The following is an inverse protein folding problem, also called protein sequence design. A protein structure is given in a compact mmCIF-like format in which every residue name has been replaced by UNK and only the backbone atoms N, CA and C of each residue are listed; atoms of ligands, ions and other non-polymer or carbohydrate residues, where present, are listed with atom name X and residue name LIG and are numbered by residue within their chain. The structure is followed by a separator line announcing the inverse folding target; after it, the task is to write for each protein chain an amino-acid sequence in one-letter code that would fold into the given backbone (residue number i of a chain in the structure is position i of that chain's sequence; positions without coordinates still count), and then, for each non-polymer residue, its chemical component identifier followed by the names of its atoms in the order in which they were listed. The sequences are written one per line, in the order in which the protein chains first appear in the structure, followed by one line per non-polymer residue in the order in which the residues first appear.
data_IF_261260260217
#
_entry.id   IF_261260260217
#
_cell.length_a   1.000
_cell.length_b   1.000
_cell.length_c   1.000
_cell.angle_alpha   90.00
_cell.angle_beta   90.00
_cell.angle_gamma   90.00
#
_symmetry.space_group_name_H-M   'P 1'
#
loop_
_entity.id
_entity.type
_entity.pdbx_description
1 polymer ?
#
# COMPACT_ATOMS: atom_id res chain seq x y z
N UNK A 1 -0.77 -0.19 16.31
CA UNK A 1 -0.85 0.87 14.73
C UNK A 1 -0.01 0.25 13.75
N UNK A 2 -0.65 -0.08 12.62
CA UNK A 2 -0.13 -0.24 11.25
C UNK A 2 1.26 0.75 10.64
N UNK A 3 2.48 1.16 10.55
CA UNK A 3 2.41 2.02 9.64
C UNK A 3 2.87 1.75 8.35
N UNK A 4 2.59 2.72 7.54
CA UNK A 4 2.79 2.77 5.77
C UNK A 4 3.65 3.74 5.41
N UNK A 5 4.75 2.78 5.27
CA UNK A 5 5.87 3.76 4.57
C UNK A 5 5.22 3.77 2.68
N UNK A 6 5.75 5.03 1.93
CA UNK A 6 5.13 4.87 0.40
C UNK A 6 7.03 5.78 -0.10
N UNK A 7 6.87 5.33 -1.45
CA UNK A 7 7.98 5.54 -1.91
C UNK A 7 7.73 5.89 -3.17
N UNK A 8 8.31 6.65 -3.96
CA UNK A 8 8.18 6.75 -5.16
C UNK A 8 7.39 7.81 -6.08
N UNK A 9 6.25 7.15 -7.24
CA UNK A 9 5.25 7.67 -7.85
C UNK A 9 4.00 7.82 -6.71
N UNK A 10 4.08 6.67 -5.86
CA UNK A 10 2.51 6.57 -5.27
C UNK A 10 2.99 7.65 -3.83
N UNK A 11 3.87 8.12 -3.44
CA UNK A 11 3.97 8.87 -2.31
C UNK A 11 3.49 10.44 -3.22
N UNK A 12 3.69 10.82 -4.41
CA UNK A 12 3.45 11.54 -4.81
C UNK A 12 2.15 11.77 -5.39
N UNK A 13 1.16 10.64 -5.50
CA UNK A 13 -0.28 10.81 -5.53
C UNK A 13 -1.08 10.98 -3.80
N UNK A 14 -0.15 10.58 -3.22
CA UNK A 14 -0.93 10.51 -1.65
C UNK A 14 -0.67 11.29 -1.01
N UNK A 15 0.76 12.10 -1.62
CA UNK A 15 1.18 13.89 -0.73
C UNK A 15 1.86 13.23 0.65
N UNK A 16 2.15 12.01 1.28
CA UNK A 16 2.85 11.75 2.47
C UNK A 16 3.76 10.81 2.01
N UNK A 17 4.76 10.67 2.88
CA UNK A 17 5.69 9.37 2.66
C UNK A 17 5.71 8.40 3.54
N UNK A 18 4.72 8.97 4.85
CA UNK A 18 4.37 7.74 6.28
C UNK A 18 3.24 8.10 6.47
N UNK A 19 2.20 7.60 6.54
CA UNK A 19 0.69 7.53 7.67
C UNK A 19 0.70 6.26 8.28
N UNK A 20 0.29 6.20 9.40
CA UNK A 20 -0.16 5.60 10.67
C UNK A 20 -1.81 5.26 10.94
N UNK A 21 -1.78 4.22 10.91
CA UNK A 21 -3.23 3.66 10.55
C UNK A 21 -3.18 3.00 12.52
N UNK A 22 -4.43 3.60 13.19
CA UNK A 22 -4.76 2.45 14.40
C UNK A 22 -5.80 1.88 14.11
N UNK A 23 -5.45 0.32 14.09
CA UNK A 23 -6.34 -0.76 13.94
C UNK A 23 -5.18 -2.03 14.34
N UNK A 24 -6.36 -3.44 14.67
CA UNK A 24 -5.90 -4.26 14.48
C UNK A 24 -4.97 -5.09 13.97
N UNK A 25 -5.80 -4.90 12.36
CA UNK A 25 -5.48 -5.73 11.36
C UNK A 25 -6.07 -5.18 10.33
N UNK A 26 -5.40 -5.16 8.98
CA UNK A 26 -6.17 -4.71 7.66
C UNK A 26 -5.70 -5.78 6.87
N UNK A 27 -6.49 -5.64 5.54
CA UNK A 27 -6.14 -6.62 4.10
C UNK A 27 -5.00 -5.18 3.40
N UNK A 28 -4.80 -5.55 2.42
CA UNK A 28 -3.95 -4.24 1.67
C UNK A 28 -4.93 -3.76 1.06
N UNK A 29 -6.01 -4.03 0.61
CA UNK A 29 -7.58 -3.43 -0.03
C UNK A 29 -7.82 -2.33 0.90
N UNK A 30 -7.93 -3.01 2.06
CA UNK A 30 -8.42 -2.12 3.35
C UNK A 30 -7.83 -1.03 3.62
N UNK A 31 -6.10 -1.51 3.00
CA UNK A 31 -5.24 -0.09 3.79
C UNK A 31 -5.51 1.05 2.59
N UNK A 32 -5.65 0.28 1.34
CA UNK A 32 -5.24 1.16 -0.32
C UNK A 32 -6.89 1.98 -0.11
N UNK A 33 -8.11 1.10 0.42
CA UNK A 33 -9.51 2.07 0.83
C UNK A 33 -9.24 2.86 1.64
N UNK A 34 -8.62 2.86 2.66
CA UNK A 34 -8.54 3.93 3.69
C UNK A 34 -7.67 5.08 2.92
N UNK A 35 -6.34 4.95 2.58
CA UNK A 35 -5.43 5.68 1.62
C UNK A 35 -6.61 6.83 0.57
N UNK A 36 -7.26 6.36 -0.11
CA UNK A 36 -7.99 6.82 -1.15
C UNK A 36 -8.49 7.75 -0.32
N UNK A 37 -9.41 6.89 0.56
CA UNK A 37 -10.73 7.97 1.07
C UNK A 37 -10.24 9.41 1.73
N UNK A 38 -8.91 9.20 2.40
CA UNK A 38 -8.60 10.05 3.18
C UNK A 38 -7.79 11.34 2.75
N UNK A 39 -6.60 10.90 1.23
CA UNK A 39 -5.78 11.79 0.98
C UNK A 39 -5.63 11.90 -0.45
N UNK A 40 -6.74 10.60 -1.17
CA UNK A 40 -6.60 10.94 -2.78
C UNK A 40 -7.25 10.05 -3.27
N UNK A 41 -8.55 10.19 -3.95
CA UNK A 41 -9.19 8.95 -4.34
C UNK A 41 -8.69 8.47 -5.92
N UNK A 42 -7.72 8.90 -6.25
CA UNK A 42 -6.70 8.19 -7.39
C UNK A 42 -5.84 7.27 -6.87
N UNK A 43 -5.24 7.19 -5.55
CA UNK A 43 -4.24 5.96 -5.71
C UNK A 43 -5.30 4.73 -5.60
N UNK A 44 -5.88 4.34 -5.43
CA UNK A 44 -7.08 2.75 -5.57
C UNK A 44 -6.60 2.69 -6.96
N UNK A 45 -6.37 2.96 -7.74
CA UNK A 45 -6.56 3.26 -9.40
C UNK A 45 -5.52 3.16 -9.53
N UNK A 46 -4.21 3.49 -9.17
CA UNK A 46 -2.92 2.96 -9.19
C UNK A 46 -2.40 2.04 -8.58
N UNK A 47 -3.03 1.99 -7.57
CA UNK A 47 -2.41 -0.08 -6.04
C UNK A 47 -3.33 -0.68 -6.61
N UNK A 48 -4.58 -0.87 -7.13
CA UNK A 48 -5.20 -2.25 -7.53
C UNK A 48 -5.60 -2.04 -8.78
N UNK A 49 -5.58 -2.86 -9.53
CA UNK A 49 -6.02 -3.47 -11.21
C UNK A 49 -6.38 -4.70 -11.79
N UNK A 50 -7.85 -4.86 -12.21
CA UNK A 50 -8.54 -6.04 -12.06
C UNK A 50 -8.66 -6.66 -11.18
N UNK A 51 -8.45 -6.62 -9.53
CA UNK A 51 -8.55 -7.10 -8.30
C UNK A 51 -7.38 -7.61 -8.02
N UNK A 52 -6.17 -7.34 -8.29
CA UNK A 52 -4.93 -7.37 -8.19
C UNK A 52 -4.53 -6.36 -7.51
N UNK A 53 -3.19 -6.35 -7.38
CA UNK A 53 -2.06 -5.96 -6.46
C UNK A 53 -1.02 -5.46 -8.40
N UNK A 54 -1.13 -4.18 -8.37
CA UNK A 54 -0.35 -3.50 -9.69
C UNK A 54 0.71 -4.12 -9.67
N UNK A 55 1.06 -5.13 -10.94
CA UNK A 55 2.29 -5.41 -11.16
C UNK A 55 3.50 -4.26 -10.91
N UNK A 56 3.36 -3.50 -11.36
CA UNK A 56 4.44 -2.11 -11.06
C UNK A 56 5.01 -1.96 -9.05
N UNK A 57 3.96 -2.31 -8.64
CA UNK A 57 3.75 -1.83 -7.31
C UNK A 57 4.20 -3.13 -6.68
N UNK A 58 5.58 -2.53 -5.65
CA UNK A 58 6.45 -3.89 -4.81
C UNK A 58 5.53 -3.44 -3.45
N UNK A 59 5.12 -4.25 -2.78
CA UNK A 59 4.51 -4.18 -1.50
C UNK A 59 5.32 -5.07 -0.22
N UNK A 60 5.56 -4.22 0.60
CA UNK A 60 6.40 -5.91 1.38
C UNK A 60 6.28 -5.36 2.74
N UNK A 61 6.11 -6.28 3.77
CA UNK A 61 5.75 -6.20 5.13
C UNK A 61 7.17 -7.15 5.80
N UNK A 62 7.65 -6.06 6.55
CA UNK A 62 9.47 -7.20 6.69
C UNK A 62 9.75 -7.76 5.21
N UNK A 63 10.04 -9.18 5.39
CA UNK A 63 10.91 -9.97 4.40
C UNK A 63 9.98 -10.36 3.40
N UNK A 64 8.39 -10.52 4.01
CA UNK A 64 7.47 -10.91 2.95
C UNK A 64 7.24 -10.30 2.21
N UNK A 65 6.98 -10.32 0.78
CA UNK A 65 6.37 -9.73 -0.09
C UNK A 65 4.84 -9.87 -0.37
N UNK A 66 3.72 -9.10 -0.25
CA UNK A 66 2.42 -9.04 -0.30
C UNK A 66 1.87 -9.57 -2.00
N UNK A 67 1.44 -10.80 -2.04
CA UNK A 67 0.84 -11.24 -3.18
C UNK A 67 -0.76 -11.39 -3.47
N UNK A 68 -1.50 -10.82 -2.48
CA UNK A 68 -2.86 -10.59 -3.07
C UNK A 68 -3.46 -9.61 -2.00
N UNK A 69 -4.43 -8.87 -2.54
CA UNK A 69 -5.35 -7.70 -2.08
C UNK A 69 -5.87 -8.12 -0.69
N UNK A 70 -6.24 -9.43 -0.71
CA UNK A 70 -6.26 -10.07 0.92
C UNK A 70 -5.12 -10.43 1.60
N UNK A 71 -4.44 -10.03 1.42
CA UNK A 71 -3.10 -10.68 2.05
C UNK A 71 -3.04 -9.71 3.46
N UNK A 72 -3.64 -9.71 4.78
CA UNK A 72 -3.48 -8.84 5.62
C UNK A 72 -2.12 -8.51 6.55
N UNK A 73 -2.19 -7.02 6.72
CA UNK A 73 -1.15 -6.34 8.27
C UNK A 73 -1.76 -6.03 9.29
N UNK A 74 -0.97 -6.40 9.68
CA UNK A 74 -1.31 -6.65 11.51
C UNK A 74 -0.70 -5.67 12.24
N UNK A 75 -0.96 -5.02 13.72
CA UNK A 75 -0.87 -3.97 14.30
C UNK A 75 0.82 -4.46 14.65
N UNK A 76 1.89 -3.17 14.55
CA UNK A 76 2.66 -3.14 15.01
C UNK A 76 3.53 -3.79 13.90
N UNK A 77 3.10 -3.82 12.93
CA UNK A 77 3.85 -4.28 11.63
C UNK A 77 4.03 -2.72 10.00
N UNK A 78 4.64 -2.79 9.84
CA UNK A 78 4.99 -1.84 8.83
C UNK A 78 5.08 -2.58 7.55
N UNK A 79 3.63 -1.43 6.90
CA UNK A 79 4.01 -1.75 4.82
C UNK A 79 4.75 -0.99 4.26
N UNK A 80 5.59 -1.72 3.36
CA UNK A 80 6.33 -0.17 2.64
C UNK A 80 5.81 -0.45 1.23
N UNK A 81 5.02 0.25 0.21
CA UNK A 81 5.05 0.52 -0.73
C UNK A 81 5.97 1.20 -1.82
N UNK A 82 6.28 0.54 -2.47
CA UNK A 82 7.53 0.87 -3.46
C UNK A 82 7.20 0.26 -5.05
N UNK A 83 8.25 1.15 -5.79
CA UNK A 83 7.81 0.92 -7.45
C UNK A 83 9.21 -0.13 -7.73
N UNK A 84 8.52 -1.17 -8.72
CA UNK A 84 9.42 -2.15 -9.30
C UNK A 84 10.44 -1.14 -10.35
N UNK A 85 12.07 -2.38 -10.27
CA UNK A 85 12.38 -1.67 -11.45
C UNK A 85 12.35 -2.56 -12.97
N UNK A 86 11.14 -2.11 -12.99
CA UNK A 86 10.71 -2.59 -14.47
C UNK A 86 11.91 -2.08 -15.78
N UNK A 87 12.16 -2.61 -16.58
CA UNK A 87 13.25 -1.47 -17.77
C UNK A 87 12.53 -0.40 -18.24
N UNK A 88 11.36 -0.22 -17.87
CA UNK A 88 10.70 0.91 -18.66
C UNK A 88 10.82 2.04 -18.70
#
# INVERSE_FOLDING_TARGET
MIKVKIYAEYRDIIGKNEIDIQCDQMTFKEIVEYISTKYNKEFIKAAIQNEKINEYMLVMVGDRMLMSIDDTIKNGETLKILATAHGG
#
